data_IF_466220944518
#
_entry.id   IF_466220944518
#
_cell.length_a   1.000
_cell.length_b   1.000
_cell.length_c   1.000
_cell.angle_alpha   90.00
_cell.angle_beta   90.00
_cell.angle_gamma   90.00
#
_symmetry.space_group_name_H-M   'P 1'
#
loop_
_entity.id
_entity.type
_entity.pdbx_description
1 polymer ?
#
# COMPACT_ATOMS: atom_id res chain seq x y z
N UNK A 1 34.23 -46.58 7.34
CA UNK A 1 35.32 -48.06 7.31
C UNK A 1 34.68 -49.15 7.15
N UNK A 2 35.51 -49.93 6.12
CA UNK A 2 35.19 -51.51 6.47
C UNK A 2 34.33 -52.59 4.82
N UNK A 3 34.20 -53.05 4.40
CA UNK A 3 33.36 -54.23 3.46
C UNK A 3 32.94 -55.44 4.86
N UNK A 4 32.29 -55.81 4.90
CA UNK A 4 31.53 -56.81 5.59
C UNK A 4 31.10 -57.70 4.53
N UNK A 5 31.53 -59.08 4.51
CA UNK A 5 31.25 -60.18 3.79
C UNK A 5 29.97 -60.29 4.20
N UNK A 6 29.09 -61.20 2.87
CA UNK A 6 27.93 -62.19 2.82
C UNK A 6 27.91 -63.53 3.54
N UNK A 7 26.95 -63.59 4.36
CA UNK A 7 26.47 -64.68 5.13
C UNK A 7 24.89 -65.11 4.72
N UNK A 8 24.92 -66.17 3.63
CA UNK A 8 23.36 -66.90 3.41
C UNK A 8 23.07 -67.20 5.10
N UNK A 9 21.82 -67.13 4.78
CA UNK A 9 20.62 -67.66 5.98
C UNK A 9 20.33 -66.85 7.07
N UNK A 10 19.48 -65.50 6.93
CA UNK A 10 18.39 -65.39 7.78
C UNK A 10 17.37 -64.28 7.15
N UNK A 11 16.11 -64.76 7.27
CA UNK A 11 15.18 -63.76 6.57
C UNK A 11 14.66 -62.94 7.48
N UNK A 12 15.57 -61.98 7.85
CA UNK A 12 15.05 -60.70 8.34
C UNK A 12 15.25 -60.21 6.82
N UNK A 13 13.58 -59.15 6.93
CA UNK A 13 13.10 -58.25 6.05
C UNK A 13 13.81 -56.57 6.69
N UNK A 14 14.97 -56.12 5.87
CA UNK A 14 15.63 -55.23 5.58
C UNK A 14 14.38 -53.86 5.81
N UNK A 15 13.83 -53.48 6.84
CA UNK A 15 13.24 -52.35 6.82
C UNK A 15 14.31 -51.41 6.46
N UNK A 16 13.59 -50.71 4.97
CA UNK A 16 14.51 -49.39 4.62
C UNK A 16 14.59 -48.12 5.52
N UNK A 17 15.19 -48.05 6.60
CA UNK A 17 15.22 -46.54 7.01
C UNK A 17 15.61 -45.63 6.19
N UNK A 18 14.19 -45.24 5.30
CA UNK A 18 13.71 -44.15 4.73
C UNK A 18 14.80 -42.90 5.50
N UNK A 19 15.82 -42.64 4.45
CA UNK A 19 16.02 -41.12 5.07
C UNK A 19 14.25 -40.37 5.05
N UNK A 20 13.32 -40.55 5.25
CA UNK A 20 12.43 -39.22 6.00
C UNK A 20 13.00 -38.31 7.08
N UNK A 21 13.93 -37.74 6.47
CA UNK A 21 14.88 -36.56 6.61
C UNK A 21 14.49 -35.98 8.34
N UNK A 22 15.12 -36.11 9.38
CA UNK A 22 15.08 -35.12 10.19
C UNK A 22 14.49 -33.84 9.86
N UNK A 23 15.31 -33.41 8.59
CA UNK A 23 15.10 -32.12 8.63
C UNK A 23 13.31 -31.65 7.89
N UNK A 24 12.52 -33.18 6.95
CA UNK A 24 11.60 -32.22 6.73
C UNK A 24 10.33 -32.75 8.07
N UNK A 25 10.85 -33.44 9.57
CA UNK A 25 10.15 -33.15 10.57
C UNK A 25 10.33 -32.18 11.32
N UNK A 26 11.40 -31.36 11.24
CA UNK A 26 12.02 -30.43 11.74
C UNK A 26 10.91 -29.33 11.34
N UNK A 27 11.25 -28.84 9.89
CA UNK A 27 10.31 -28.05 9.21
C UNK A 27 8.74 -28.43 9.24
N UNK A 28 8.32 -29.48 9.48
CA UNK A 28 6.99 -29.74 10.20
C UNK A 28 6.81 -29.02 11.39
N UNK A 29 7.38 -29.38 12.32
CA UNK A 29 7.41 -28.87 13.43
C UNK A 29 7.43 -27.40 13.51
N UNK A 30 8.55 -26.85 12.80
CA UNK A 30 8.55 -25.18 12.30
C UNK A 30 7.23 -24.90 11.82
N UNK A 31 6.73 -25.61 10.79
CA UNK A 31 5.51 -24.71 10.74
C UNK A 31 3.85 -24.78 11.27
N UNK A 32 4.10 -25.98 11.73
CA UNK A 32 2.99 -26.09 13.15
C UNK A 32 3.49 -25.57 14.43
N UNK A 33 4.56 -25.25 14.75
CA UNK A 33 4.61 -23.98 15.59
C UNK A 33 4.20 -22.55 15.04
N UNK A 34 4.84 -22.25 14.08
CA UNK A 34 4.36 -21.05 13.36
C UNK A 34 2.99 -21.03 13.05
N UNK A 35 2.75 -21.92 12.54
CA UNK A 35 0.83 -21.53 12.17
C UNK A 35 0.18 -21.44 13.73
N UNK A 36 0.54 -22.62 14.95
CA UNK A 36 -0.14 -21.86 16.27
C UNK A 36 0.31 -20.66 17.03
N UNK A 37 1.33 -20.17 16.89
CA UNK A 37 1.68 -19.04 16.80
C UNK A 37 1.04 -17.72 16.10
N UNK A 38 1.02 -17.91 14.89
CA UNK A 38 0.08 -17.01 13.98
C UNK A 38 -0.82 -17.57 13.32
N UNK A 39 -2.49 -18.37 13.89
CA UNK A 39 -3.34 -18.77 13.09
C UNK A 39 -3.92 -18.06 12.26
N UNK A 40 -3.44 -16.82 11.88
CA UNK A 40 -4.12 -15.86 10.87
C UNK A 40 -3.48 -15.50 9.91
N UNK A 41 -1.95 -16.21 9.82
CA UNK A 41 -0.45 -15.86 8.94
C UNK A 41 0.04 -15.06 9.67
N UNK A 42 1.54 -15.02 9.07
CA UNK A 42 2.70 -14.77 9.95
C UNK A 42 2.75 -13.06 9.60
N UNK A 43 3.25 -12.14 10.18
CA UNK A 43 3.26 -10.48 9.97
C UNK A 43 3.98 -10.46 9.29
N UNK A 44 3.91 -9.24 7.73
CA UNK A 44 5.08 -9.16 7.16
C UNK A 44 6.19 -8.69 7.51
N UNK A 45 6.11 -7.88 8.73
CA UNK A 45 6.87 -7.23 9.37
C UNK A 45 8.38 -8.15 10.09
N UNK A 46 7.65 -9.67 10.56
CA UNK A 46 8.09 -9.97 11.10
C UNK A 46 8.99 -11.47 9.89
N UNK A 47 8.48 -11.12 9.07
CA UNK A 47 9.06 -12.32 7.38
C UNK A 47 10.17 -11.37 7.43
N UNK A 48 11.27 -11.97 6.26
CA UNK A 48 12.41 -11.68 5.78
C UNK A 48 12.49 -10.49 4.80
N UNK A 49 13.99 -9.46 4.56
CA UNK A 49 13.78 -8.64 4.21
C UNK A 49 12.59 -8.88 3.05
N UNK A 50 12.91 -9.72 1.07
CA UNK A 50 12.76 -9.81 0.86
C UNK A 50 11.12 -9.77 0.53
N UNK A 51 10.11 -10.04 1.68
CA UNK A 51 9.08 -10.76 1.52
C UNK A 51 8.71 -9.35 1.80
N UNK A 52 9.24 -8.58 2.68
CA UNK A 52 8.74 -6.98 2.91
C UNK A 52 8.86 -6.34 1.73
N UNK A 53 9.89 -6.36 1.13
CA UNK A 53 9.90 -5.86 0.15
C UNK A 53 8.93 -6.14 -1.14
N UNK A 54 8.84 -6.94 -1.54
CA UNK A 54 8.03 -7.47 -2.85
C UNK A 54 6.42 -7.51 -1.75
N UNK A 55 6.13 -7.34 -0.42
CA UNK A 55 4.89 -6.71 -0.32
C UNK A 55 4.46 -5.08 -0.40
N UNK A 56 5.03 -4.51 -0.21
CA UNK A 56 5.50 -3.18 -0.28
C UNK A 56 5.52 -2.16 -1.80
N UNK A 57 6.74 -3.33 -2.38
CA UNK A 57 6.48 -3.12 -4.12
C UNK A 57 4.95 -2.97 -4.73
N UNK A 58 4.06 -4.09 -4.49
CA UNK A 58 3.30 -4.50 -4.86
C UNK A 58 2.05 -3.48 -4.73
N UNK A 59 1.58 -3.23 -3.53
CA UNK A 59 1.24 -2.25 -2.71
C UNK A 59 1.30 -1.01 -3.46
N UNK A 60 2.52 -0.31 -3.35
CA UNK A 60 3.08 1.09 -3.71
C UNK A 60 2.36 0.87 -5.56
N UNK A 61 2.84 -0.55 -6.29
CA UNK A 61 2.86 0.05 -7.63
C UNK A 61 1.52 0.20 -8.09
N UNK A 62 0.34 -0.49 -6.99
CA UNK A 62 -0.93 -0.17 -7.37
C UNK A 62 -0.84 1.39 -7.29
N UNK A 63 -0.97 1.43 -6.01
CA UNK A 63 -0.94 3.41 -5.60
C UNK A 63 -0.24 4.23 -6.23
N UNK A 64 0.24 4.03 -6.92
CA UNK A 64 1.16 4.59 -7.83
C UNK A 64 0.37 5.06 -9.47
N UNK A 65 0.00 4.08 -9.87
CA UNK A 65 -0.86 3.39 -10.71
C UNK A 65 -2.04 4.40 -10.61
N UNK A 66 -2.64 4.23 -10.05
CA UNK A 66 -4.29 4.97 -9.42
C UNK A 66 -3.94 6.39 -9.55
N UNK A 67 -2.70 7.09 -8.51
CA UNK A 67 -2.69 8.38 -8.97
C UNK A 67 -2.27 8.89 -10.09
N UNK A 68 -1.48 8.03 -10.76
CA UNK A 68 -1.41 8.34 -12.64
C UNK A 68 -2.38 8.54 -13.25
N UNK A 69 -3.83 7.56 -12.91
CA UNK A 69 -5.17 7.57 -13.52
C UNK A 69 -5.48 8.71 -13.33
N UNK A 70 -5.48 9.50 -11.97
CA UNK A 70 -6.36 10.74 -11.54
C UNK A 70 -5.43 11.68 -12.01
N UNK A 71 -4.42 11.75 -12.29
CA UNK A 71 -3.52 12.94 -12.41
C UNK A 71 -3.95 13.56 -14.23
N UNK A 72 -3.48 11.95 -14.95
CA UNK A 72 -3.94 12.21 -16.36
C UNK A 72 -5.31 12.47 -16.46
N UNK A 73 -6.19 12.16 -15.82
CA UNK A 73 -7.84 12.02 -16.14
C UNK A 73 -7.64 13.69 -15.79
N UNK A 74 -7.17 14.50 -14.47
CA UNK A 74 -8.06 15.69 -13.87
C UNK A 74 -6.66 16.31 -15.14
N UNK A 75 -5.43 16.51 -15.82
CA UNK A 75 -4.79 17.17 -17.13
C UNK A 75 -5.78 17.45 -18.30
N UNK A 76 -6.40 16.13 -18.54
CA UNK A 76 -6.96 16.04 -19.61
C UNK A 76 -8.59 16.87 -19.62
N UNK A 77 -9.14 16.85 -18.36
CA UNK A 77 -10.48 17.27 -18.07
C UNK A 77 -10.13 19.08 -17.67
N UNK A 78 -8.89 19.37 -17.11
CA UNK A 78 -8.23 20.94 -17.47
C UNK A 78 -7.96 21.59 -19.21
N UNK A 79 -7.67 20.43 -20.16
CA UNK A 79 -6.93 20.97 -21.14
C UNK A 79 -8.27 20.86 -21.82
N UNK A 80 -9.55 20.22 -21.67
CA UNK A 80 -10.54 20.55 -22.64
C UNK A 80 -11.76 21.14 -22.18
N UNK A 81 -11.70 21.83 -21.31
CA UNK A 81 -12.92 23.11 -21.21
C UNK A 81 -14.34 22.37 -20.91
N UNK A 82 -14.81 22.13 -19.63
CA UNK A 82 -15.75 21.65 -19.17
C UNK A 82 -16.96 21.36 -20.48
N UNK A 83 -17.25 20.39 -21.57
CA UNK A 83 -17.53 20.92 -22.29
C UNK A 83 -19.01 19.80 -22.17
N UNK A 84 -18.67 19.09 -21.23
CA UNK A 84 -19.47 17.88 -21.22
C UNK A 84 -19.72 18.14 -19.42
N UNK A 85 -20.26 18.89 -18.47
CA UNK A 85 -20.05 19.57 -16.96
C UNK A 85 -21.81 18.96 -16.85
N UNK A 86 -21.76 18.30 -16.52
CA UNK A 86 -23.38 18.43 -15.18
C UNK A 86 -23.63 17.90 -13.69
N UNK A 87 -23.96 18.61 -13.25
CA UNK A 87 -24.42 18.57 -11.87
C UNK A 87 -24.27 17.45 -11.15
N UNK A 88 -25.53 16.84 -12.07
CA UNK A 88 -26.06 15.45 -11.77
C UNK A 88 -25.42 14.47 -11.70
N UNK A 89 -24.66 14.43 -12.92
CA UNK A 89 -23.42 13.47 -12.98
C UNK A 89 -22.09 13.46 -12.19
N UNK A 90 -21.85 14.43 -11.59
CA UNK A 90 -21.29 15.00 -10.39
C UNK A 90 -21.41 14.00 -9.03
N UNK A 91 -22.69 14.85 -8.73
CA UNK A 91 -23.87 14.55 -7.68
C UNK A 91 -24.09 13.03 -7.72
N UNK A 92 -23.99 12.45 -8.51
CA UNK A 92 -24.39 10.93 -8.26
C UNK A 92 -22.81 10.06 -8.56
N UNK A 93 -21.81 10.44 -9.31
CA UNK A 93 -20.71 10.19 -8.89
C UNK A 93 -20.11 10.18 -7.84
N UNK A 94 -20.27 11.76 -6.42
CA UNK A 94 -19.38 11.45 -5.18
C UNK A 94 -20.94 10.32 -4.28
N UNK A 95 -21.89 10.88 -4.71
CA UNK A 95 -22.88 9.60 -4.13
C UNK A 95 -22.54 8.09 -4.21
N UNK A 96 -21.69 7.58 -5.39
CA UNK A 96 -22.02 5.92 -5.96
C UNK A 96 -20.06 6.02 -5.11
N UNK A 97 -19.34 7.10 -5.44
CA UNK A 97 -18.37 7.07 -4.76
C UNK A 97 -18.16 7.04 -3.13
N UNK A 98 -19.12 7.31 -2.42
CA UNK A 98 -19.20 7.23 -1.31
C UNK A 98 -19.90 5.96 -0.78
N UNK A 99 -20.61 5.55 -1.58
CA UNK A 99 -21.06 4.00 -1.23
C UNK A 99 -20.31 3.04 -1.45
N UNK A 100 -19.62 3.27 -2.67
CA UNK A 100 -18.31 2.25 -2.63
C UNK A 100 -17.27 2.94 -2.05
N UNK A 101 -16.88 3.69 -1.41
CA UNK A 101 -15.92 3.74 -0.19
C UNK A 101 -16.23 2.76 1.00
N UNK A 102 -17.72 3.15 1.53
CA UNK A 102 -18.16 2.48 2.39
C UNK A 102 -18.32 0.85 2.85
N UNK A 103 -18.57 0.58 1.53
CA UNK A 103 -18.32 -0.82 1.15
C UNK A 103 -17.21 -1.48 0.77
N UNK A 104 -15.99 -0.63 0.55
CA UNK A 104 -14.47 -1.32 0.09
C UNK A 104 -14.21 -0.68 1.61
N UNK A 105 -14.10 0.27 2.63
CA UNK A 105 -14.14 0.24 4.52
C UNK A 105 -14.98 -1.30 4.82
N UNK A 106 -16.40 -1.84 5.00
CA UNK A 106 -16.77 -2.47 5.88
C UNK A 106 -15.87 -4.40 4.99
N UNK A 107 -15.61 -4.36 4.08
CA UNK A 107 -15.06 -5.44 2.91
C UNK A 107 -13.89 -5.61 3.51
N UNK A 108 -13.07 -4.94 3.92
CA UNK A 108 -11.80 -4.49 4.49
C UNK A 108 -11.54 -5.12 6.18
N UNK A 109 -12.73 -4.80 6.62
CA UNK A 109 -12.48 -5.08 8.36
C UNK A 109 -12.91 -6.86 7.93
N UNK A 110 -13.54 -7.20 6.80
CA UNK A 110 -13.66 -8.73 6.86
C UNK A 110 -12.63 -9.40 6.69
N UNK A 111 -12.33 -10.49 6.93
CA UNK A 111 -11.63 -11.30 6.05
C UNK A 111 -11.50 -11.70 4.78
N UNK A 112 -12.12 -11.12 3.97
CA UNK A 112 -12.66 -11.23 2.28
C UNK A 112 -12.02 -9.87 1.90
N UNK A 113 -10.37 -10.39 0.99
CA UNK A 113 -9.90 -9.60 0.00
C UNK A 113 -10.97 -9.49 -0.32
N UNK A 114 -11.43 -8.13 -1.02
CA UNK A 114 -11.32 -7.11 -2.01
C UNK A 114 -11.48 -7.74 -3.38
N UNK A 115 -12.74 -7.61 -4.21
CA UNK A 115 -12.30 -8.26 -5.41
C UNK A 115 -11.51 -6.70 -6.05
N UNK A 116 -10.85 -7.05 -6.93
CA UNK A 116 -9.77 -6.18 -7.95
C UNK A 116 -10.39 -4.98 -8.66
N UNK A 117 -11.45 -5.44 -9.16
CA UNK A 117 -12.23 -4.60 -10.19
C UNK A 117 -13.70 -3.54 -9.39
N UNK A 118 -13.63 -3.76 -7.90
CA UNK A 118 -14.15 -2.40 -6.86
C UNK A 118 -13.11 -1.78 -7.13
N UNK A 119 -11.72 -1.72 -7.17
CA UNK A 119 -10.25 -0.89 -6.43
C UNK A 119 -10.65 0.30 -8.00
N UNK A 120 -10.71 -0.74 -8.89
CA UNK A 120 -10.71 0.46 -10.28
C UNK A 120 -11.90 1.03 -11.21
N UNK A 121 -12.81 0.31 -10.70
CA UNK A 121 -14.11 1.45 -10.37
C UNK A 121 -14.26 2.70 -9.25
N UNK A 122 -13.90 2.27 -8.46
CA UNK A 122 -13.52 3.72 -7.44
C UNK A 122 -12.40 4.61 -7.98
N UNK A 123 -11.30 4.26 -8.65
CA UNK A 123 -10.06 5.11 -8.64
C UNK A 123 -10.80 5.75 -9.93
N UNK A 124 -11.92 5.20 -11.01
CA UNK A 124 -12.23 5.87 -11.93
C UNK A 124 -13.23 6.69 -11.71
N UNK A 125 -13.91 6.65 -10.67
CA UNK A 125 -15.21 7.44 -10.24
C UNK A 125 -14.14 9.26 -9.52
N UNK A 126 -13.41 8.25 -8.64
CA UNK A 126 -12.59 9.64 -7.86
C UNK A 126 -11.29 10.44 -8.93
N UNK A 127 -10.95 9.79 -10.44
CA UNK A 127 -10.54 10.51 -11.01
C UNK A 127 -11.27 11.41 -11.88
N UNK A 128 -12.85 10.85 -12.25
CA UNK A 128 -13.52 11.86 -12.40
C UNK A 128 -13.90 13.14 -11.80
N UNK A 129 -14.32 12.74 -10.50
CA UNK A 129 -14.71 13.56 -9.16
C UNK A 129 -13.66 14.84 -9.08
N UNK A 130 -12.33 14.35 -8.69
CA UNK A 130 -11.56 15.35 -8.12
C UNK A 130 -10.89 15.72 -9.98
N UNK A 131 -10.89 15.40 -10.96
CA UNK A 131 -10.80 16.29 -12.09
C UNK A 131 -11.70 16.98 -12.76
N UNK A 132 -13.21 16.55 -12.51
CA UNK A 132 -13.92 18.25 -12.21
C UNK A 132 -13.47 18.80 -11.44
N UNK A 133 -13.82 18.57 -9.74
CA UNK A 133 -13.75 19.69 -9.33
C UNK A 133 -12.32 20.93 -9.42
N UNK A 134 -11.26 20.17 -9.93
CA UNK A 134 -10.13 21.17 -10.19
C UNK A 134 -10.33 22.03 -11.34
N UNK A 135 -10.91 21.37 -12.42
CA UNK A 135 -11.41 21.56 -13.30
C UNK A 135 -12.39 22.98 -12.87
N UNK A 136 -13.54 23.05 -12.65
CA UNK A 136 -14.46 23.62 -12.20
C UNK A 136 -13.80 24.82 -10.96
N UNK A 137 -13.06 24.60 -10.25
CA UNK A 137 -12.97 25.63 -9.48
C UNK A 137 -11.64 26.21 -9.67
N UNK A 138 -10.71 25.59 -10.42
CA UNK A 138 -9.23 26.25 -10.86
C UNK A 138 -8.78 26.04 -10.04
N UNK A 139 -8.63 24.81 -9.67
CA UNK A 139 -7.75 24.55 -8.51
C UNK A 139 -6.43 23.75 -9.10
N UNK A 140 -5.25 24.60 -9.97
CA UNK A 140 -4.16 24.40 -10.81
C UNK A 140 -3.36 23.64 -9.66
N UNK A 141 -3.22 24.45 -8.26
CA UNK A 141 -2.27 24.03 -7.33
C UNK A 141 -2.26 22.20 -6.71
N UNK A 142 -3.50 21.06 -7.45
CA UNK A 142 -4.14 20.24 -6.40
C UNK A 142 -3.49 19.17 -8.02
N UNK A 143 -3.14 19.20 -9.36
CA UNK A 143 -2.66 19.05 -10.11
C UNK A 143 -1.23 18.67 -9.63
N UNK A 144 -0.31 19.97 -9.86
CA UNK A 144 0.88 19.99 -8.64
C UNK A 144 1.13 18.91 -8.04
N UNK A 145 0.15 19.26 -6.97
CA UNK A 145 0.60 18.02 -5.83
C UNK A 145 0.34 16.32 -6.26
N UNK A 146 -0.50 16.54 -7.28
CA UNK A 146 -0.41 14.69 -7.69
C UNK A 146 0.79 14.91 -8.48
N UNK A 147 1.13 15.86 -9.04
CA UNK A 147 2.69 15.09 -9.87
C UNK A 147 3.28 14.82 -8.82
N UNK A 148 3.79 16.16 -7.71
CA UNK A 148 4.62 15.51 -6.53
C UNK A 148 5.00 14.13 -5.88
N UNK A 149 3.06 13.87 -5.52
CA UNK A 149 2.95 12.67 -4.94
C UNK A 149 3.61 11.36 -5.92
N UNK A 150 3.19 11.30 -7.41
CA UNK A 150 3.66 10.09 -8.21
C UNK A 150 4.76 10.43 -8.32
N UNK A 151 5.77 11.74 -8.55
CA UNK A 151 7.24 11.39 -7.87
C UNK A 151 7.73 10.93 -6.66
N UNK A 152 7.04 10.66 -5.57
CA UNK A 152 7.21 10.82 -4.72
C UNK A 152 6.76 8.98 -4.12
N UNK A 153 5.91 8.59 -5.05
CA UNK A 153 5.56 6.86 -5.24
C UNK A 153 6.30 6.36 -5.91
N UNK A 154 6.54 6.99 -6.74
CA UNK A 154 7.74 6.13 -7.90
C UNK A 154 9.26 6.40 -7.28
N UNK A 155 9.63 7.51 -6.55
CA UNK A 155 11.04 6.98 -5.45
C UNK A 155 10.72 6.08 -4.60
N UNK A 156 9.79 5.88 -3.92
CA UNK A 156 9.55 4.59 -3.20
C UNK A 156 9.65 3.44 -4.08
N UNK A 157 8.72 3.63 -4.92
CA UNK A 157 9.17 2.30 -5.69
C UNK A 157 10.18 1.54 -6.16
N UNK A 158 11.20 2.91 -6.27
CA UNK A 158 12.65 2.90 -6.37
C UNK A 158 13.22 2.34 -5.48
N UNK A 159 12.68 2.33 -4.15
CA UNK A 159 13.44 2.33 -3.09
C UNK A 159 13.30 0.32 -2.68
N UNK A 160 11.93 0.33 -2.95
CA UNK A 160 11.67 -1.12 -2.78
C UNK A 160 12.56 -2.21 -3.75
N UNK A 161 12.73 -1.52 -4.84
CA UNK A 161 13.82 -2.53 -5.52
C UNK A 161 15.50 -2.85 -5.12
N UNK A 162 15.63 -2.34 -3.77
CA UNK A 162 17.11 -2.22 -3.01
C UNK A 162 16.52 -3.38 -2.32
N UNK A 163 17.74 -4.22 -2.02
CA UNK A 163 17.64 -5.68 -1.49
C UNK A 163 18.49 -5.37 -0.22
N UNK A 164 18.71 -4.32 0.52
CA UNK A 164 19.63 -4.21 1.33
C UNK A 164 19.25 -4.02 2.58
N UNK A 165 18.20 -3.01 2.15
CA UNK A 165 18.00 -1.93 3.63
C UNK A 165 16.72 -2.50 4.33
N UNK A 166 16.28 -2.33 5.32
CA UNK A 166 14.74 -3.45 5.63
C UNK A 166 14.07 -2.00 5.99
N UNK A 167 12.77 -1.99 5.67
CA UNK A 167 11.78 -1.04 5.65
C UNK A 167 11.05 -0.64 6.78
N UNK A 168 12.06 0.36 7.44
CA UNK A 168 11.77 0.67 8.89
C UNK A 168 11.46 2.32 8.37
N UNK A 169 10.37 2.38 8.91
CA UNK A 169 9.48 4.21 8.61
C UNK A 169 10.50 5.47 8.83
N UNK A 170 11.57 5.36 9.33
CA UNK A 170 12.03 6.40 9.14
C UNK A 170 13.55 6.51 7.90
N UNK A 171 13.10 5.33 7.22
CA UNK A 171 14.34 5.72 5.75
C UNK A 171 13.68 5.88 4.79
N UNK A 172 12.38 5.64 4.28
CA UNK A 172 11.27 6.03 3.59
C UNK A 172 10.74 7.42 3.30
N UNK A 173 10.64 7.78 4.80
CA UNK A 173 10.12 9.10 5.19
C UNK A 173 11.42 10.58 4.90
N UNK A 174 12.49 10.16 5.12
CA UNK A 174 13.83 11.06 4.82
C UNK A 174 13.78 11.19 3.43
N UNK A 175 13.77 9.88 2.41
CA UNK A 175 14.01 9.95 0.88
C UNK A 175 12.75 10.42 0.57
N UNK A 176 11.92 10.19 1.29
CA UNK A 176 10.09 10.62 0.23
C UNK A 176 10.29 12.64 0.45
N UNK A 177 10.44 12.81 1.69
CA UNK A 177 10.51 14.22 2.03
C UNK A 177 12.28 14.74 1.08
N UNK A 178 13.16 14.58 0.70
CA UNK A 178 14.06 15.10 0.31
C UNK A 178 13.45 15.11 -1.20
N UNK A 179 13.53 13.88 -1.69
CA UNK A 179 12.64 13.85 -3.28
C UNK A 179 11.69 14.54 -3.40
N UNK A 180 10.47 15.08 -2.86
CA UNK A 180 9.57 16.36 -2.96
C UNK A 180 10.14 17.12 -2.86
N UNK A 181 10.92 17.36 -2.33
CA UNK A 181 12.23 19.45 -1.86
C UNK A 181 12.53 19.05 -3.44
N UNK A 182 13.50 18.19 -3.64
CA UNK A 182 14.17 18.31 -5.10
C UNK A 182 13.44 18.48 -6.54
N UNK A 183 12.39 17.94 -6.57
CA UNK A 183 11.57 17.81 -7.09
C UNK A 183 10.49 19.22 -7.72
N UNK A 184 9.97 19.85 -6.49
CA UNK A 184 9.32 20.88 -6.17
C UNK A 184 10.27 21.98 -6.65
N UNK A 185 11.64 22.30 -6.37
CA UNK A 185 12.58 22.89 -6.58
C UNK A 185 12.74 22.69 -8.33
N UNK A 186 12.75 21.85 -9.04
CA UNK A 186 13.12 21.70 -10.08
C UNK A 186 11.91 21.88 -11.28
N UNK A 187 10.64 21.47 -10.79
CA UNK A 187 9.27 21.92 -11.45
C UNK A 187 9.06 23.74 -11.03
N UNK A 188 9.48 24.09 -9.83
CA UNK A 188 9.32 25.66 -10.00
C UNK A 188 9.25 26.34 -10.83
N UNK A 189 10.46 26.56 -11.95
CA UNK A 189 10.93 27.56 -12.79
C UNK A 189 10.33 26.62 -13.86
N UNK A 190 9.84 26.38 -13.87
CA UNK A 190 8.81 25.53 -15.50
C UNK A 190 7.34 25.32 -15.80
N UNK A 191 6.63 25.33 -14.53
CA UNK A 191 5.41 24.80 -14.50
C UNK A 191 4.68 25.27 -13.83
N UNK A 192 4.47 26.04 -12.14
CA UNK A 192 4.22 26.88 -11.53
C UNK A 192 4.15 27.88 -11.24
N UNK A 193 3.23 28.50 -10.75
CA UNK A 193 3.09 30.06 -10.16
C UNK A 193 3.17 29.52 -8.89
N UNK A 194 4.39 30.70 -8.16
CA UNK A 194 4.86 31.11 -7.03
C UNK A 194 3.40 30.72 -6.10
N UNK A 195 2.00 31.29 -6.06
CA UNK A 195 1.06 31.23 -5.07
C UNK A 195 0.95 30.12 -5.14
N UNK A 196 0.82 28.85 -5.92
CA UNK A 196 -0.01 27.43 -5.73
C UNK A 196 1.13 26.70 -5.85
N UNK A 197 2.63 26.97 -5.51
CA UNK A 197 3.43 25.87 -5.17
C UNK A 197 3.71 25.85 -3.46
N UNK A 198 3.48 26.52 -2.46
CA UNK A 198 3.07 26.55 -1.58
C UNK A 198 2.00 25.60 -0.98
N UNK A 199 0.97 25.76 -1.25
CA UNK A 199 0.00 24.56 -0.67
C UNK A 199 -0.08 23.59 -1.72
N UNK A 200 0.59 23.28 -2.39
CA UNK A 200 0.66 22.40 -3.50
C UNK A 200 2.02 21.38 -2.46
N UNK A 201 3.14 21.92 -2.30
CA UNK A 201 4.66 21.41 -1.84
C UNK A 201 3.89 20.82 -0.18
N UNK A 202 3.36 22.00 0.32
CA UNK A 202 2.80 21.13 2.07
C UNK A 202 2.06 20.00 1.58
N UNK A 203 0.58 20.27 0.69
CA UNK A 203 0.02 19.64 1.06
C UNK A 203 0.35 17.99 0.43
N UNK A 204 1.57 17.78 -0.18
CA UNK A 204 2.10 16.89 -1.04
C UNK A 204 3.45 16.01 -0.19
N UNK A 205 3.79 16.71 0.84
CA UNK A 205 4.54 16.30 2.03
C UNK A 205 4.33 15.87 2.76
N UNK A 206 3.12 16.51 3.40
CA UNK A 206 2.10 16.03 4.38
C UNK A 206 1.09 14.80 4.01
N UNK A 207 0.73 14.87 2.86
CA UNK A 207 0.34 13.12 2.62
C UNK A 207 1.24 12.04 1.78
N UNK A 208 2.33 12.39 1.74
CA UNK A 208 3.59 11.45 1.17
C UNK A 208 4.03 10.66 2.46
N UNK A 209 4.22 11.60 3.75
CA UNK A 209 4.57 11.28 4.92
C UNK A 209 3.61 10.07 5.59
N UNK A 210 2.41 10.49 5.49
CA UNK A 210 1.02 9.79 6.12
C UNK A 210 1.00 8.76 5.04
N UNK A 211 1.28 8.39 4.35
CA UNK A 211 1.23 7.25 3.05
C UNK A 211 2.89 5.91 3.56
N UNK A 212 4.06 6.42 4.04
CA UNK A 212 4.90 5.70 4.72
C UNK A 212 4.57 5.39 5.84
N UNK A 213 3.78 6.39 6.59
CA UNK A 213 3.49 5.40 8.17
C UNK A 213 2.41 4.90 7.84
N UNK A 214 1.32 5.11 7.19
CA UNK A 214 0.03 4.12 6.98
C UNK A 214 0.81 2.85 6.33
N UNK A 215 1.80 2.82 5.38
CA UNK A 215 2.10 1.38 5.26
C UNK A 215 2.97 0.81 6.03
N UNK A 216 3.62 1.27 6.42
CA UNK A 216 4.55 0.94 8.12
C UNK A 216 3.39 0.05 8.74
N UNK A 217 2.54 0.86 9.44
CA UNK A 217 1.66 0.37 10.25
C UNK A 217 0.88 -0.96 9.80
N UNK A 218 0.42 -0.89 8.01
CA UNK A 218 0.11 -1.97 7.24
C UNK A 218 0.89 -3.65 7.63
N UNK A 219 2.18 -3.29 7.00
CA UNK A 219 2.66 -4.40 7.00
C UNK A 219 2.79 -4.89 8.48
N UNK A 220 2.70 -4.59 9.59
CA UNK A 220 2.36 -4.88 10.90
C UNK A 220 1.12 -5.74 11.59
N UNK A 221 0.27 -5.26 10.60
CA UNK A 221 -1.41 -5.88 10.43
C UNK A 221 -1.32 -6.99 9.62
N UNK A 222 -0.90 -7.06 8.27
CA UNK A 222 -1.26 -8.02 6.97
C UNK A 222 -0.45 -8.77 6.87
N UNK A 223 -0.45 -10.05 6.53
CA UNK A 223 -0.02 -11.24 6.24
C UNK A 223 0.50 -10.80 5.13
N UNK A 224 1.81 -11.99 3.99
CA UNK A 224 1.89 -11.40 2.78
C UNK A 224 1.36 -11.97 1.71
N UNK A 225 0.16 -12.84 1.89
CA UNK A 225 -1.21 -12.81 0.96
C UNK A 225 -2.28 -11.94 0.61
N UNK A 226 -1.94 -10.95 1.62
CA UNK A 226 -3.10 -10.44 1.49
C UNK A 226 -2.72 -9.06 0.94
N UNK A 227 -2.13 -8.49 0.39
CA UNK A 227 -1.40 -7.39 -0.93
C UNK A 227 -2.56 -7.15 -1.43
N UNK A 228 -3.46 -7.36 -1.90
CA UNK A 228 -4.64 -6.67 -2.62
C UNK A 228 -5.93 -5.58 -1.57
N UNK A 229 -6.02 -6.24 -0.33
CA UNK A 229 -6.71 -5.68 0.60
C UNK A 229 -5.78 -4.31 1.12
N UNK A 230 -4.28 -4.83 1.50
CA UNK A 230 -3.52 -3.95 1.68
C UNK A 230 -3.11 -2.41 0.89
N UNK A 231 -3.00 -2.86 -0.17
CA UNK A 231 -3.68 -1.76 -1.22
C UNK A 231 -4.48 -1.04 -1.51
N UNK A 232 -5.63 -1.87 -0.98
CA UNK A 232 -6.95 -1.11 -1.13
C UNK A 232 -6.82 -0.03 0.20
N UNK A 233 -6.71 -0.43 1.41
CA UNK A 233 -6.69 0.40 2.20
C UNK A 233 -5.91 1.69 2.02
N UNK A 234 -4.52 1.41 1.79
CA UNK A 234 -3.91 2.75 1.25
C UNK A 234 -4.21 3.13 0.11
N UNK A 235 -5.15 3.09 -0.52
CA UNK A 235 -5.65 3.70 -1.68
C UNK A 235 -7.10 4.90 -0.66
N UNK A 236 -7.75 3.90 0.01
CA UNK A 236 -8.78 4.19 0.74
C UNK A 236 -8.47 5.63 1.74
N UNK A 237 -7.24 5.10 2.41
CA UNK A 237 -6.73 6.41 3.03
C UNK A 237 -5.79 7.58 2.42
N UNK A 238 -6.25 7.78 0.39
CA UNK A 238 -5.75 8.58 0.33
C UNK A 238 -6.66 9.93 -0.03
N UNK A 239 -8.07 9.58 0.13
CA UNK A 239 -9.32 10.50 0.18
C UNK A 239 -9.55 10.75 1.67
N UNK A 240 -9.28 10.07 2.55
CA UNK A 240 -9.86 10.28 4.02
C UNK A 240 -8.84 9.32 4.84
N UNK A 241 -8.14 9.91 5.40
CA UNK A 241 -6.65 9.06 6.22
C UNK A 241 -7.64 8.44 7.57
N UNK A 242 -8.62 7.25 7.37
CA UNK A 242 -9.62 7.16 8.22
C UNK A 242 -8.54 6.29 9.25
N UNK A 243 -7.39 5.32 9.17
CA UNK A 243 -6.52 4.48 9.76
C UNK A 243 -5.81 5.20 11.13
N UNK A 244 -5.23 6.64 10.44
CA UNK A 244 -4.81 7.90 11.89
C UNK A 244 -5.86 7.95 12.66
N UNK A 245 -6.93 8.43 12.20
CA UNK A 245 -8.47 9.27 13.01
C UNK A 245 -8.44 7.56 13.72
N UNK A 246 -8.75 6.82 13.50
CA UNK A 246 -8.98 5.45 14.52
C UNK A 246 -7.90 5.04 15.35
N UNK A 247 -7.00 5.46 15.43
CA UNK A 247 -6.01 4.80 15.90
C UNK A 247 -5.63 6.37 16.97
N UNK A 248 -5.88 7.81 16.46
CA UNK A 248 -5.50 8.97 17.64
C UNK A 248 -6.40 8.78 18.41
N UNK A 249 -7.95 8.38 17.94
CA UNK A 249 -8.84 7.74 19.02
C UNK A 249 -8.71 6.84 20.20
N UNK A 250 -8.54 5.72 19.24
CA UNK A 250 -7.92 4.63 20.18
C UNK A 250 -7.31 4.90 21.80
N UNK A 251 -5.91 6.02 21.37
CA UNK A 251 -4.99 6.36 21.92
C UNK A 251 -5.60 7.63 22.41
N UNK A 252 -6.53 8.52 22.13
CA UNK A 252 -6.91 9.11 23.34
C UNK A 252 -8.31 8.64 24.41
N UNK A 253 -9.20 7.49 23.99
CA UNK A 253 -9.53 6.88 24.68
C UNK A 253 -8.88 6.08 26.06
N UNK A 254 -7.46 5.70 25.80
CA UNK A 254 -6.88 4.62 26.48
C UNK A 254 -6.14 5.38 27.41
N UNK A 255 -6.17 7.21 27.48
CA UNK A 255 -5.20 8.30 27.94
C UNK A 255 -6.68 8.12 29.12
N UNK A 256 -8.34 8.63 28.32
CA UNK A 256 -9.32 9.48 29.16
C UNK A 256 -9.67 8.87 29.85
N UNK A 257 -9.78 7.31 30.20
CA UNK A 257 -9.65 6.69 31.20
C UNK A 257 -9.18 6.72 32.96
N UNK A 258 -8.25 7.80 32.60
CA UNK A 258 -7.25 7.99 34.19
C UNK A 258 -7.40 9.07 34.59
N UNK A 259 -8.75 10.06 34.17
CA UNK A 259 -8.85 11.10 35.10
C UNK A 259 -10.48 10.70 35.79
#
# INVERSE_FOLDING_TARGET
MSYQTFHPDTGTTVVPIGRHSESDRTSEEITDNENRLYPFGKPVFLSGLSVQMAFVRKVWAIFTSELLVVTITTALLLYNELKYYNEWILGASVVVSLLLLITLTYKSNDDFQPPWYFVILYTCLNAYIIGILVSVFQFTFILDTLILMLAAGLSVLAFTNQKTYKFRAKEPLILISVVIIIISSILHPWVFNFSDLIPAFILALLLSLYFILDTWYLMRQMSKDEYWGASMQLYLDLIIPFRIIHHMCELTAEYGDDD
#
